data_IF_340126711345
#
_entry.id   IF_340126711345
#
_cell.length_a   1.000
_cell.length_b   1.000
_cell.length_c   1.000
_cell.angle_alpha   90.00
_cell.angle_beta   90.00
_cell.angle_gamma   90.00
#
_symmetry.space_group_name_H-M   'P 1'
#
loop_
_entity.id
_entity.type
_entity.pdbx_description
1 polymer ?
#
# COMPACT_ATOMS: atom_id res chain seq x y z
N UNK A 1 -6.06 -6.75 3.81
CA UNK A 1 -5.19 -7.53 2.43
C UNK A 1 -4.14 -6.71 2.83
N UNK A 2 -2.97 -7.53 2.60
CA UNK A 2 -1.56 -7.11 2.37
C UNK A 2 -1.24 -7.69 1.27
N UNK A 3 -0.13 -6.20 0.58
CA UNK A 3 0.16 -6.24 -0.86
C UNK A 3 1.54 -5.71 -0.67
N UNK A 4 2.64 -6.69 -1.04
CA UNK A 4 3.88 -6.46 -0.60
C UNK A 4 4.60 -6.72 -2.36
N UNK A 5 5.99 -5.64 -2.13
CA UNK A 5 6.79 -5.64 -3.72
C UNK A 5 8.02 -6.01 -3.00
N UNK A 6 8.75 -5.83 -4.39
CA UNK A 6 10.52 -6.42 -4.09
C UNK A 6 11.01 -5.81 -5.33
N UNK A 7 12.31 -5.41 -4.44
CA UNK A 7 13.28 -4.72 -5.46
C UNK A 7 14.50 -5.59 -5.18
N UNK A 8 15.53 -6.03 -5.74
CA UNK A 8 16.69 -6.94 -5.89
C UNK A 8 16.43 -7.31 -3.44
N UNK A 9 16.96 -6.99 -2.68
CA UNK A 9 16.71 -7.84 -1.36
C UNK A 9 15.94 -6.74 -0.90
N UNK A 10 15.21 -5.85 -1.00
CA UNK A 10 14.39 -5.16 -0.63
C UNK A 10 13.20 -5.48 -0.74
N UNK A 11 12.09 -5.05 0.54
CA UNK A 11 10.63 -5.08 0.21
C UNK A 11 10.09 -3.85 0.82
N UNK A 12 8.91 -3.57 0.46
CA UNK A 12 7.81 -2.89 0.51
C UNK A 12 6.84 -3.29 0.64
N UNK A 13 5.31 -2.47 2.13
CA UNK A 13 4.18 -3.11 1.51
C UNK A 13 3.39 -2.23 2.07
N UNK A 14 2.20 -2.01 1.81
CA UNK A 14 1.03 -1.97 2.25
C UNK A 14 -0.32 -2.44 2.29
N UNK A 15 -0.73 -1.87 3.39
CA UNK A 15 -1.82 -2.25 4.34
C UNK A 15 -3.25 -0.78 4.23
N UNK A 16 -4.49 -1.48 3.61
CA UNK A 16 -5.59 -0.80 3.67
C UNK A 16 -6.52 -1.03 5.02
N UNK A 17 -6.73 -0.43 5.63
CA UNK A 17 -7.83 -0.26 6.27
C UNK A 17 -8.87 0.17 6.83
N UNK A 18 -10.14 -0.40 7.07
CA UNK A 18 -11.46 0.12 7.65
C UNK A 18 -11.14 0.50 9.35
N UNK A 19 -11.16 1.87 9.32
CA UNK A 19 -10.82 2.27 11.29
C UNK A 19 -12.63 2.91 11.60
N UNK A 20 -13.14 2.76 11.14
CA UNK A 20 -14.50 3.01 11.23
C UNK A 20 -15.26 3.67 10.15
N UNK A 21 -16.64 3.94 10.32
CA UNK A 21 -17.55 3.67 9.29
C UNK A 21 -17.27 5.11 8.77
N UNK A 22 -17.00 4.59 6.87
CA UNK A 22 -16.15 5.45 6.07
C UNK A 22 -15.25 6.49 6.45
N UNK A 23 -14.13 5.80 7.48
CA UNK A 23 -12.69 6.03 7.90
C UNK A 23 -11.55 5.03 7.14
N UNK A 24 -11.14 5.33 6.50
CA UNK A 24 -9.99 4.66 6.07
C UNK A 24 -8.69 4.76 6.28
N UNK A 25 -7.55 4.26 6.02
CA UNK A 25 -6.38 3.84 6.13
C UNK A 25 -5.46 3.19 5.21
N UNK A 26 -4.46 3.69 5.00
CA UNK A 26 -3.05 3.13 3.53
C UNK A 26 -2.23 3.04 4.66
N UNK A 27 -1.36 2.11 5.22
CA UNK A 27 0.08 1.82 5.93
C UNK A 27 1.12 1.41 4.76
N UNK A 28 1.34 2.09 4.62
CA UNK A 28 2.93 1.62 3.91
C UNK A 28 3.88 1.50 4.73
N UNK A 29 4.60 0.46 4.59
CA UNK A 29 5.63 0.05 5.10
C UNK A 29 6.94 0.39 4.27
N UNK A 30 7.69 0.92 4.32
CA UNK A 30 9.13 1.46 3.41
C UNK A 30 10.48 0.35 3.42
N UNK A 31 10.97 0.09 3.01
CA UNK A 31 12.29 -0.76 2.72
C UNK A 31 13.45 -0.52 4.31
N UNK A 32 12.85 0.64 4.65
CA UNK A 32 14.22 0.92 5.55
C UNK A 32 13.36 0.84 6.81
N UNK A 33 12.04 0.32 6.95
CA UNK A 33 11.95 0.22 8.20
C UNK A 33 10.26 1.13 9.15
N UNK A 34 10.45 2.58 7.62
CA UNK A 34 9.28 3.28 8.17
C UNK A 34 8.55 3.17 7.91
N UNK A 35 7.03 3.84 8.66
CA UNK A 35 5.98 3.32 7.91
C UNK A 35 5.07 4.98 7.58
N UNK A 36 4.36 5.29 6.84
CA UNK A 36 3.74 6.09 6.74
C UNK A 36 2.42 5.93 6.30
N UNK A 37 1.27 6.39 7.23
CA UNK A 37 -0.02 6.27 7.55
C UNK A 37 -0.79 7.55 6.69
N UNK A 38 -1.29 7.64 5.47
CA UNK A 38 -2.56 8.43 4.72
C UNK A 38 -3.88 7.82 5.23
N UNK A 39 -4.46 8.77 5.73
CA UNK A 39 -5.76 8.96 5.42
C UNK A 39 -6.98 9.15 4.63
N UNK A 40 -8.19 8.54 4.66
CA UNK A 40 -9.40 8.77 3.84
C UNK A 40 -10.73 8.54 4.50
N UNK A 41 -11.63 9.45 3.82
CA UNK A 41 -12.87 9.77 4.40
C UNK A 41 -13.49 8.82 3.37
N UNK A 42 -12.96 8.24 2.40
CA UNK A 42 -14.06 7.33 1.09
C UNK A 42 -13.22 6.51 0.38
N UNK A 43 -13.73 5.35 0.22
CA UNK A 43 -13.07 4.14 -0.26
C UNK A 43 -12.73 4.58 -1.16
N UNK A 44 -13.48 5.22 -2.37
CA UNK A 44 -13.18 5.32 -4.06
C UNK A 44 -11.72 6.32 -3.75
N UNK A 45 -11.41 7.05 -2.71
CA UNK A 45 -10.20 7.87 -3.41
C UNK A 45 -8.86 6.93 -2.58
N UNK A 46 -9.44 5.94 -1.17
CA UNK A 46 -8.51 5.28 -0.92
C UNK A 46 -7.98 3.78 -2.42
N UNK A 47 -9.07 3.45 -2.93
CA UNK A 47 -8.54 2.82 -4.42
C UNK A 47 -7.68 3.14 -5.13
N UNK A 48 -8.41 4.74 -5.18
CA UNK A 48 -7.60 5.27 -6.35
C UNK A 48 -5.98 5.28 -6.10
N UNK A 49 -5.82 5.71 -4.89
CA UNK A 49 -4.37 5.75 -4.48
C UNK A 49 -3.66 4.68 -4.11
N UNK A 50 -4.38 3.53 -4.15
CA UNK A 50 -3.71 2.46 -4.27
C UNK A 50 -3.53 1.94 -5.33
N UNK A 51 -4.11 2.00 -6.73
CA UNK A 51 -3.55 2.15 -8.13
C UNK A 51 -2.47 2.77 -8.56
N UNK A 52 -2.45 4.42 -8.01
CA UNK A 52 -1.67 5.37 -8.33
C UNK A 52 -0.43 4.67 -7.98
N UNK A 53 -0.14 4.69 -6.20
CA UNK A 53 1.27 3.89 -5.49
C UNK A 53 1.63 2.75 -6.63
N UNK A 54 0.87 1.88 -6.99
CA UNK A 54 1.43 -0.15 -7.63
C UNK A 54 2.18 1.00 -8.50
N UNK A 55 1.33 1.99 -9.48
CA UNK A 55 2.41 2.62 -10.93
C UNK A 55 3.71 3.26 -10.34
N UNK A 56 3.33 4.04 -8.85
CA UNK A 56 4.91 4.41 -8.91
C UNK A 56 5.91 3.87 -8.47
N UNK A 57 5.31 2.24 -8.48
CA UNK A 57 6.12 1.39 -7.30
C UNK A 57 7.01 0.93 -8.68
N UNK A 58 6.13 0.29 -9.73
CA UNK A 58 5.99 -0.25 -10.84
C UNK A 58 7.69 0.61 -11.98
N UNK A 59 6.91 2.13 -11.61
CA UNK A 59 8.35 2.83 -12.64
C UNK A 59 9.43 3.06 -11.44
N UNK A 60 9.57 2.67 -10.72
CA UNK A 60 10.85 2.92 -9.36
C UNK A 60 11.75 1.30 -9.67
N UNK A 61 10.72 0.34 -10.13
CA UNK A 61 11.78 -0.75 -10.82
C UNK A 61 11.39 -2.07 -9.61
N UNK A 62 10.17 -2.23 -8.62
CA UNK A 62 9.43 -3.07 -8.07
C UNK A 62 8.77 -3.73 -8.80
N UNK A 63 9.00 -4.86 -8.17
CA UNK A 63 8.19 -6.28 -8.78
C UNK A 63 6.98 -6.19 -7.78
N UNK A 64 5.40 -6.64 -8.82
CA UNK A 64 4.60 -7.03 -7.55
C UNK A 64 3.38 -6.37 -8.27
N UNK A 65 1.88 -6.25 -7.85
CA UNK A 65 1.89 -7.26 -6.52
C UNK A 65 1.58 -7.86 -6.17
N UNK A 66 2.36 -8.36 -5.20
CA UNK A 66 2.03 -9.70 -4.37
C UNK A 66 1.11 -9.86 -3.27
N UNK A 67 0.15 -10.56 -3.24
CA UNK A 67 -0.57 -10.61 -2.06
C UNK A 67 -0.70 -11.80 -1.14
N UNK A 68 -1.25 -11.64 -0.08
CA UNK A 68 -1.17 -12.45 0.77
C UNK A 68 -3.35 -12.49 1.33
N UNK A 69 -3.48 -13.72 1.00
CA UNK A 69 -4.69 -14.12 1.23
C UNK A 69 -4.83 -14.62 2.59
N UNK A 70 -5.06 -14.17 3.73
CA UNK A 70 -5.30 -14.92 4.92
C UNK A 70 -6.92 -15.60 5.05
#
# INVERSE_FOLDING_TARGET
MFTWFRRDAEYLGYEAREIGDGAYELVVRQADGTERVEAFSDQHALTDRQVALQHELEDQGWSGPHGWNL
#
